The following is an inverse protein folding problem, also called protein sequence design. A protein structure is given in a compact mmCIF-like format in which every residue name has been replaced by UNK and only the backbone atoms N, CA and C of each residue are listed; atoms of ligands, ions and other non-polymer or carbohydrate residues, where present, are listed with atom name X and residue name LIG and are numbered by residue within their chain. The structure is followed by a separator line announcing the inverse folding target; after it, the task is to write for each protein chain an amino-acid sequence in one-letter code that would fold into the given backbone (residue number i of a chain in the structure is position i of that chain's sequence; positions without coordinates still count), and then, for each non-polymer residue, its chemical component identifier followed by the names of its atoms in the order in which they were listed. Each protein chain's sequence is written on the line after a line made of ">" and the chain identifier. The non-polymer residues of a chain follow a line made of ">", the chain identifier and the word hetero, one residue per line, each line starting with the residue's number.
data_IF_232489655546
#
_entry.id   IF_232489655546
#
_cell.length_a   1.000
_cell.length_b   1.000
_cell.length_c   1.000
_cell.angle_alpha   90.00
_cell.angle_beta   90.00
_cell.angle_gamma   90.00
#
_symmetry.space_group_name_H-M   'P 1'
#
loop_
_entity.id
_entity.type
_entity.pdbx_description
1 polymer ?
#
# COMPACT_ATOMS: atom_id res chain seq x y z
N UNK A 1 -7.16 24.63 17.34
CA UNK A 1 -6.52 23.88 16.91
C UNK A 1 -5.12 23.84 17.85
N UNK A 2 -5.26 22.69 18.71
CA UNK A 2 -3.80 22.89 19.41
C UNK A 2 -2.62 22.63 18.57
N UNK A 3 -1.53 23.11 18.63
CA UNK A 3 -0.25 23.58 17.36
C UNK A 3 0.81 22.92 17.88
N UNK A 4 0.44 22.08 18.84
CA UNK A 4 1.85 21.06 19.45
C UNK A 4 1.28 19.89 19.00
N UNK A 5 2.60 19.04 18.99
CA UNK A 5 2.81 17.51 18.27
C UNK A 5 2.12 16.84 20.02
N UNK A 6 1.37 16.19 19.92
CA UNK A 6 0.64 14.88 20.42
C UNK A 6 1.57 14.04 20.80
N UNK A 7 2.73 13.46 21.05
CA UNK A 7 3.74 12.52 21.25
C UNK A 7 3.19 11.26 21.80
N UNK A 8 2.00 10.86 23.49
CA UNK A 8 1.41 10.37 23.46
C UNK A 8 0.79 9.53 21.98
N UNK A 9 0.22 9.98 21.50
CA UNK A 9 -0.86 9.95 20.11
C UNK A 9 -0.27 8.91 19.38
N UNK A 10 1.19 9.79 19.24
CA UNK A 10 1.80 8.86 17.99
C UNK A 10 2.77 7.73 18.71
N UNK A 11 3.13 7.96 19.98
CA UNK A 11 3.77 6.83 20.92
C UNK A 11 2.83 4.96 20.88
N UNK A 12 1.43 5.45 21.29
CA UNK A 12 0.41 4.59 21.30
C UNK A 12 0.02 3.98 19.65
N UNK A 13 -0.07 5.01 18.57
CA UNK A 13 0.10 4.47 17.44
C UNK A 13 1.14 3.67 16.56
N UNK A 14 2.26 4.07 17.18
CA UNK A 14 3.73 3.58 16.59
C UNK A 14 3.41 1.83 17.48
N UNK A 15 3.39 1.70 18.53
CA UNK A 15 3.07 0.60 19.12
C UNK A 15 2.47 -0.42 18.72
N UNK A 16 1.07 0.11 18.28
CA UNK A 16 -0.16 -1.01 17.64
C UNK A 16 -0.22 -0.72 16.56
N UNK A 17 1.28 -0.02 15.55
CA UNK A 17 1.78 -0.68 14.55
C UNK A 17 2.15 -1.51 13.87
N UNK A 18 2.99 -1.17 14.97
CA UNK A 18 4.72 -2.16 14.85
C UNK A 18 4.54 -3.38 15.29
N UNK A 19 4.19 -3.41 17.18
CA UNK A 19 3.82 -4.85 17.87
C UNK A 19 3.55 -5.70 17.07
N UNK A 20 2.04 -5.86 16.53
CA UNK A 20 1.27 -6.87 15.75
C UNK A 20 2.38 -7.30 14.50
N UNK A 21 2.76 -6.33 13.95
CA UNK A 21 2.90 -6.33 12.62
C UNK A 21 4.74 -7.46 12.94
N UNK A 22 5.09 -6.69 13.38
CA UNK A 22 6.77 -7.83 13.66
C UNK A 22 6.58 -9.41 14.57
N UNK A 23 5.45 -9.02 15.20
CA UNK A 23 4.97 -10.60 15.37
C UNK A 23 4.18 -11.38 14.46
N UNK A 24 3.84 -10.73 13.68
CA UNK A 24 3.15 -11.86 12.13
C UNK A 24 4.38 -12.00 11.61
N UNK A 25 5.23 -10.61 11.33
CA UNK A 25 6.51 -10.91 10.60
C UNK A 25 7.51 -12.28 11.52
N UNK A 26 7.65 -12.31 13.02
CA UNK A 26 7.98 -13.58 13.47
C UNK A 26 7.21 -15.04 13.19
N UNK A 27 6.52 -14.69 13.42
CA UNK A 27 5.17 -15.95 13.03
C UNK A 27 5.72 -16.61 11.79
N UNK A 28 5.54 -15.66 10.50
CA UNK A 28 6.06 -16.03 9.27
C UNK A 28 7.46 -16.60 9.19
N UNK A 29 8.32 -16.14 9.91
CA UNK A 29 9.68 -16.56 9.69
C UNK A 29 9.37 -18.09 10.47
N UNK A 30 9.78 -17.98 11.54
CA UNK A 30 9.19 -19.67 12.29
C UNK A 30 8.56 -20.72 11.20
N UNK A 31 7.52 -20.91 10.95
CA UNK A 31 6.96 -21.79 9.70
C UNK A 31 7.42 -21.86 8.27
N UNK A 32 8.51 -20.53 8.20
CA UNK A 32 9.37 -21.02 6.78
C UNK A 32 8.46 -19.99 5.51
N UNK A 33 9.28 -18.89 5.35
CA UNK A 33 8.43 -18.18 4.09
C UNK A 33 7.93 -18.41 2.99
N UNK A 34 8.58 -19.77 2.20
CA UNK A 34 7.82 -20.40 1.29
C UNK A 34 6.25 -21.28 1.30
N UNK A 35 6.56 -21.83 2.52
CA UNK A 35 5.57 -22.83 3.31
C UNK A 35 4.23 -21.23 3.46
N UNK A 36 4.48 -20.89 4.00
CA UNK A 36 3.45 -20.01 4.19
C UNK A 36 3.22 -18.38 3.10
N UNK A 37 3.99 -18.72 1.38
CA UNK A 37 3.36 -17.98 0.66
C UNK A 37 2.84 -19.14 0.07
N UNK A 38 2.84 -20.16 0.30
CA UNK A 38 1.90 -21.33 -0.39
C UNK A 38 0.50 -21.65 0.36
N UNK A 39 0.25 -21.31 1.46
CA UNK A 39 -1.00 -21.80 2.39
C UNK A 39 -1.90 -20.10 2.58
N UNK A 40 -3.35 -20.46 1.98
CA UNK A 40 -4.11 -19.16 2.37
C UNK A 40 -4.29 -18.77 3.10
N UNK A 41 -4.12 -19.38 4.60
CA UNK A 41 -4.69 -18.77 5.83
C UNK A 41 -3.34 -17.52 6.12
N UNK A 42 -1.77 -17.95 5.52
CA UNK A 42 -1.02 -16.81 6.08
C UNK A 42 -0.85 -15.74 4.79
N UNK A 43 -1.13 -16.37 3.38
CA UNK A 43 -1.90 -14.96 2.51
C UNK A 43 -2.47 -13.82 3.13
N UNK A 44 -3.63 -14.57 3.58
CA UNK A 44 -4.38 -13.52 4.27
C UNK A 44 -4.44 -12.44 4.95
N UNK A 45 -3.28 -13.34 6.50
CA UNK A 45 -2.51 -12.68 7.25
C UNK A 45 -1.77 -11.73 7.19
N UNK A 46 -0.94 -11.86 5.59
CA UNK A 46 0.08 -10.97 5.09
C UNK A 46 -1.01 -9.26 4.71
N UNK A 47 -1.91 -10.08 3.95
CA UNK A 47 -2.57 -8.70 3.26
C UNK A 47 -3.44 -8.38 4.61
N UNK A 48 -4.17 -8.81 5.92
CA UNK A 48 -4.76 -7.98 6.96
C UNK A 48 -3.72 -7.19 7.85
N UNK A 49 -2.13 -7.42 7.64
CA UNK A 49 -1.35 -6.82 7.72
C UNK A 49 -1.29 -5.20 7.40
N UNK A 50 -2.16 -5.16 6.25
CA UNK A 50 -1.75 -3.58 5.74
C UNK A 50 -3.19 -3.06 6.33
N UNK A 51 -3.82 -3.29 7.20
CA UNK A 51 -5.28 -2.99 8.33
C UNK A 51 -4.07 -2.57 9.66
N UNK A 52 -3.20 -3.31 10.15
CA UNK A 52 -2.79 -3.00 11.20
C UNK A 52 -2.51 -1.69 11.83
N UNK A 53 -1.81 -0.55 11.23
CA UNK A 53 -1.63 0.89 11.30
C UNK A 53 -3.18 1.87 11.10
N UNK A 54 -4.22 1.30 10.65
CA UNK A 54 -5.68 2.11 10.79
C UNK A 54 -6.46 1.02 12.11
N UNK A 55 -6.15 -0.26 12.72
CA UNK A 55 -6.09 -0.29 13.90
C UNK A 55 -5.45 0.82 15.01
N UNK A 56 -4.00 0.66 14.45
CA UNK A 56 -3.19 1.51 15.50
C UNK A 56 -3.73 2.96 15.70
N UNK A 57 -4.33 3.56 14.72
CA UNK A 57 -5.22 4.93 14.77
C UNK A 57 -6.17 4.44 15.79
N UNK A 58 -7.10 3.31 15.37
CA UNK A 58 -8.73 3.18 16.18
C UNK A 58 -8.02 2.93 17.54
N UNK A 59 -7.13 2.22 18.62
CA UNK A 59 -6.71 2.27 19.72
C UNK A 59 -6.33 3.51 19.95
N UNK A 60 -5.65 4.45 19.07
CA UNK A 60 -5.31 5.69 19.30
C UNK A 60 -6.15 6.19 20.31
N UNK A 61 -7.69 6.01 19.05
CA UNK A 61 -8.64 7.40 18.96
C UNK A 61 -9.35 7.18 21.09
N UNK A 62 -9.57 5.24 20.86
CA UNK A 62 -10.34 4.76 21.51
C UNK A 62 -9.50 5.31 23.20
N UNK A 63 -8.18 5.09 23.36
CA UNK A 63 -7.44 5.60 24.44
C UNK A 63 -7.57 6.93 24.68
N UNK A 64 -7.62 7.86 23.92
CA UNK A 64 -7.69 9.20 23.95
C UNK A 64 -9.21 9.70 23.98
N UNK A 65 -9.75 8.73 24.25
CA UNK A 65 -11.29 9.59 24.22
C UNK A 65 -12.01 10.31 23.18
N UNK A 66 -11.04 10.28 22.04
CA UNK A 66 -11.94 10.83 20.76
C UNK A 66 -12.66 10.18 19.84
N UNK A 67 -14.31 10.60 19.68
CA UNK A 67 -14.32 10.25 18.71
C UNK A 67 -13.82 9.34 17.22
N UNK A 68 -13.97 7.85 17.38
CA UNK A 68 -13.28 7.35 16.48
C UNK A 68 -13.94 7.98 14.84
N UNK A 69 -15.00 8.02 14.70
CA UNK A 69 -15.96 8.76 13.32
C UNK A 69 -15.38 9.74 12.72
N UNK A 70 -15.06 10.50 13.68
CA UNK A 70 -14.52 11.90 13.33
C UNK A 70 -13.25 11.69 13.40
N UNK A 71 -12.41 11.09 13.84
CA UNK A 71 -11.05 10.98 14.05
C UNK A 71 -10.53 10.48 12.51
N UNK A 72 -11.66 9.38 12.04
CA UNK A 72 -11.30 8.47 10.99
C UNK A 72 -11.26 9.37 9.72
N UNK A 73 -12.24 9.86 10.20
CA UNK A 73 -12.79 11.43 8.75
C UNK A 73 -11.65 12.64 8.99
N UNK A 74 -11.27 12.63 10.24
CA UNK A 74 -9.77 13.74 10.43
C UNK A 74 -8.66 13.26 9.34
N UNK A 75 -8.42 12.24 9.86
CA UNK A 75 -6.96 10.98 8.92
C UNK A 75 -7.56 10.70 7.47
N UNK A 76 -8.09 11.36 6.87
CA UNK A 76 -8.53 11.05 5.50
C UNK A 76 -9.80 10.08 5.11
N UNK A 77 -10.30 8.91 5.76
CA UNK A 77 -11.42 8.72 5.58
C UNK A 77 -12.65 8.98 5.44
N UNK A 78 -12.03 9.82 4.09
CA UNK A 78 -13.39 10.76 3.61
C UNK A 78 -13.41 10.31 1.83
N UNK A 79 -14.56 9.83 1.10
CA UNK A 79 -15.23 10.29 -0.25
C UNK A 79 -15.77 11.56 -0.47
N UNK A 80 -14.87 12.15 -0.81
CA UNK A 80 -15.19 13.50 -1.65
C UNK A 80 -15.57 13.33 -2.77
N UNK A 81 -16.07 14.02 -3.32
CA UNK A 81 -16.69 14.39 -4.87
C UNK A 81 -15.60 14.08 -5.99
N UNK A 82 -14.78 14.84 -5.97
CA UNK A 82 -13.25 14.24 -6.55
C UNK A 82 -13.30 13.08 -6.27
N UNK A 83 -13.34 11.76 -5.44
CA UNK A 83 -12.89 10.26 -5.52
C UNK A 83 -12.72 9.45 -6.55
N UNK A 84 -13.57 9.60 -7.52
CA UNK A 84 -13.40 8.63 -8.61
C UNK A 84 -12.38 9.07 -9.69
N UNK A 85 -12.46 10.64 -9.52
CA UNK A 85 -11.07 11.31 -10.27
C UNK A 85 -9.26 11.00 -10.15
N UNK A 86 -9.75 10.92 -8.60
CA UNK A 86 -8.41 10.78 -8.06
C UNK A 86 -7.95 9.53 -7.67
N UNK A 87 -8.62 8.64 -7.94
CA UNK A 87 -9.05 7.18 -7.91
C UNK A 87 -7.98 7.30 -9.59
N UNK A 88 -9.02 7.16 -10.12
CA UNK A 88 -8.34 7.00 -11.94
C UNK A 88 -7.15 7.56 -11.99
N UNK A 89 -6.75 8.50 -11.28
CA UNK A 89 -5.32 9.40 -11.55
C UNK A 89 -4.43 8.51 -10.94
N UNK A 90 -4.43 8.00 -9.75
CA UNK A 90 -3.52 7.07 -9.07
C UNK A 90 -3.51 5.73 -9.50
N UNK A 91 -4.48 5.12 -10.34
CA UNK A 91 -4.11 3.70 -10.76
C UNK A 91 -3.45 4.15 -11.99
N UNK A 92 -3.24 5.26 -13.14
CA UNK A 92 -2.70 5.39 -14.11
C UNK A 92 -1.38 5.93 -13.56
N UNK A 93 -0.87 6.82 -13.05
CA UNK A 93 0.55 7.00 -12.13
C UNK A 93 1.48 5.60 -12.44
N UNK A 94 1.22 4.79 -12.47
CA UNK A 94 2.37 3.69 -12.47
C UNK A 94 2.42 3.26 -13.63
N UNK A 95 1.32 3.25 -14.55
CA UNK A 95 1.58 3.34 -16.13
C UNK A 95 2.91 4.34 -17.19
N UNK A 96 2.40 5.38 -16.42
CA UNK A 96 3.19 6.72 -16.91
C UNK A 96 4.56 6.49 -16.41
N UNK A 97 4.64 6.37 -15.11
CA UNK A 97 5.92 5.79 -14.74
C UNK A 97 6.38 4.25 -15.42
N UNK A 98 6.08 3.87 -15.34
CA UNK A 98 6.72 2.54 -16.13
C UNK A 98 6.50 2.81 -17.62
N UNK A 99 6.27 3.52 -18.56
CA UNK A 99 6.44 4.59 -19.96
C UNK A 99 7.62 4.82 -19.53
N UNK A 100 8.03 5.72 -19.04
CA UNK A 100 8.67 6.89 -18.85
C UNK A 100 10.03 6.14 -18.50
N UNK A 101 10.34 5.11 -17.44
CA UNK A 101 11.03 4.08 -17.53
C UNK A 101 11.71 3.29 -18.49
N UNK A 102 10.58 2.80 -19.26
CA UNK A 102 10.85 2.16 -21.03
C UNK A 102 11.46 3.16 -21.71
N UNK A 103 11.52 4.46 -21.65
CA UNK A 103 11.66 5.52 -22.51
C UNK A 103 13.29 5.92 -22.12
N UNK A 104 13.37 5.89 -20.87
CA UNK A 104 14.62 5.94 -20.47
C UNK A 104 15.81 5.27 -20.33
N UNK A 105 14.91 3.80 -20.29
CA UNK A 105 15.85 2.85 -20.51
C UNK A 105 16.58 2.36 -22.03
N UNK A 106 15.15 2.35 -23.20
CA UNK A 106 15.97 3.08 -24.14
C UNK A 106 17.27 3.81 -24.64
N UNK A 107 16.82 4.89 -24.21
CA UNK A 107 17.26 5.96 -24.48
C UNK A 107 19.37 5.81 -24.30
N UNK A 108 19.32 4.76 -22.57
CA UNK A 108 20.99 4.69 -22.29
C UNK A 108 21.61 3.50 -22.58
N UNK A 109 20.88 2.59 -23.71
CA UNK A 109 20.88 1.69 -24.65
C UNK A 109 20.21 0.08 -23.44
N UNK A 110 19.68 0.55 -22.66
CA UNK A 110 19.32 -0.72 -22.04
C UNK A 110 18.32 -1.73 -22.96
N UNK A 111 18.27 -3.24 -23.07
CA UNK A 111 17.70 -3.85 -23.64
C UNK A 111 15.82 -4.06 -22.87
N UNK A 112 14.83 -2.84 -24.28
CA UNK A 112 13.53 -3.45 -23.32
C UNK A 112 12.85 -4.70 -23.49
N UNK A 113 12.83 -5.35 -22.57
CA UNK A 113 12.47 -6.34 -22.58
C UNK A 113 10.74 -6.48 -22.57
N UNK A 114 10.32 -7.45 -23.00
CA UNK A 114 8.66 -7.85 -22.53
C UNK A 114 8.75 -8.82 -21.22
N UNK A 115 8.41 -8.03 -20.07
CA UNK A 115 8.31 -8.84 -19.00
C UNK A 115 7.33 -10.27 -19.14
N UNK A 116 6.72 -10.68 -19.77
CA UNK A 116 5.90 -11.75 -20.37
C UNK A 116 6.90 -12.48 -20.65
N UNK A 117 7.62 -12.12 -21.69
CA UNK A 117 8.58 -13.45 -22.15
C UNK A 117 9.43 -14.38 -21.26
N UNK A 118 9.37 -13.56 -20.04
CA UNK A 118 9.94 -14.59 -19.18
C UNK A 118 9.20 -15.66 -18.48
N UNK A 119 7.97 -15.23 -18.46
CA UNK A 119 6.83 -15.66 -17.55
C UNK A 119 6.03 -16.91 -17.98
N UNK A 120 6.09 -16.35 -19.65
CA UNK A 120 5.27 -17.20 -20.74
C UNK A 120 5.44 -18.74 -20.90
N UNK A 121 6.90 -18.71 -21.13
CA UNK A 121 7.71 -20.36 -20.73
C UNK A 121 7.55 -21.48 -19.65
N UNK A 122 6.88 -20.64 -18.90
CA UNK A 122 6.37 -21.08 -17.33
C UNK A 122 5.16 -21.63 -16.79
N UNK A 123 4.17 -20.92 -17.89
CA UNK A 123 2.93 -21.59 -17.76
C UNK A 123 2.40 -22.67 -18.64
N UNK A 124 1.22 -23.38 -18.23
CA UNK A 124 0.89 -24.40 -18.54
C UNK A 124 1.09 -24.57 -20.55
N UNK A 125 0.77 -25.80 -20.91
CA UNK A 125 0.76 -25.93 -22.13
C UNK A 125 -0.43 -25.16 -23.05
N UNK A 126 -1.83 -25.60 -22.19
CA UNK A 126 -2.89 -25.32 -22.39
C UNK A 126 -3.34 -23.51 -22.50
N UNK A 127 -2.41 -23.18 -21.30
CA UNK A 127 -2.47 -21.33 -21.43
C UNK A 127 -1.72 -20.98 -22.54
N UNK A 128 -0.75 -21.53 -22.89
CA UNK A 128 -0.21 -20.89 -24.18
C UNK A 128 -0.93 -21.02 -25.54
N UNK A 129 -1.48 -22.46 -25.21
CA UNK A 129 -2.22 -22.33 -26.94
C UNK A 129 -3.45 -21.79 -26.94
N UNK A 130 -4.28 -20.98 -25.86
CA UNK A 130 -5.48 -20.28 -25.46
C UNK A 130 -4.59 -18.67 -25.69
N UNK A 131 -3.34 -18.56 -24.90
CA UNK A 131 -2.87 -16.91 -25.17
C UNK A 131 -1.72 -16.59 -25.79
N UNK A 132 -1.44 -15.79 -26.54
CA UNK A 132 -0.42 -15.18 -27.08
C UNK A 132 0.40 -14.22 -26.17
N UNK A 133 1.90 -14.29 -26.02
CA UNK A 133 2.72 -13.78 -25.34
C UNK A 133 1.92 -11.67 -25.02
N UNK A 134 1.69 -11.62 -26.40
CA UNK A 134 0.96 -10.32 -26.52
C UNK A 134 -0.46 -10.04 -25.68
N UNK A 135 -0.94 -10.94 -25.78
CA UNK A 135 -2.53 -10.83 -25.10
C UNK A 135 -2.28 -11.17 -23.66
N UNK A 136 -1.69 -11.86 -23.51
CA UNK A 136 -0.98 -11.97 -21.73
C UNK A 136 -0.79 -10.67 -21.08
N UNK A 137 -0.03 -10.23 -22.15
CA UNK A 137 0.70 -8.94 -21.84
C UNK A 137 -0.70 -7.66 -21.42
N UNK A 138 -1.13 -7.65 -22.08
CA UNK A 138 -2.48 -6.53 -22.50
C UNK A 138 -3.40 -7.26 -21.08
N UNK A 139 -3.60 -8.41 -20.92
CA UNK A 139 -4.39 -8.93 -19.80
C UNK A 139 -3.75 -8.64 -18.36
N UNK A 140 -2.99 -8.92 -18.89
CA UNK A 140 -1.87 -8.57 -17.43
C UNK A 140 -2.06 -6.96 -16.93
N UNK A 141 -1.84 -5.76 -17.48
CA UNK A 141 -2.26 -4.87 -17.45
C UNK A 141 -3.53 -4.08 -17.34
N UNK A 142 -4.35 -4.60 -17.92
CA UNK A 142 -5.76 -4.32 -17.95
C UNK A 142 -5.94 -4.95 -15.98
N UNK A 143 -5.87 -6.03 -15.67
CA UNK A 143 -5.91 -6.65 -14.60
C UNK A 143 -5.50 -5.75 -13.04
N UNK A 144 -4.21 -5.10 -13.85
CA UNK A 144 -3.20 -4.59 -12.73
C UNK A 144 -4.04 -3.58 -12.71
N UNK A 145 -4.35 -2.47 -13.85
CA UNK A 145 -5.36 -1.34 -13.60
C UNK A 145 -6.48 -1.79 -12.38
N UNK A 146 -7.64 -2.63 -13.06
CA UNK A 146 -8.53 -3.18 -12.33
C UNK A 146 -8.33 -3.55 -11.16
N UNK A 147 -7.58 -4.41 -10.39
CA UNK A 147 -6.56 -4.52 -9.08
C UNK A 147 -6.26 -2.94 -8.32
N UNK A 148 -5.84 -2.30 -9.28
CA UNK A 148 -5.25 -0.80 -8.50
C UNK A 148 -6.09 0.23 -8.20
N UNK A 149 -7.47 0.08 -8.37
CA UNK A 149 -8.93 0.70 -8.18
C UNK A 149 -9.79 0.42 -7.54
N UNK A 150 -9.28 -1.46 -7.38
CA UNK A 150 -10.53 -2.09 -6.50
C UNK A 150 -9.33 -2.49 -5.20
N UNK A 151 -8.93 -4.02 -5.23
CA UNK A 151 -8.39 -4.56 -4.01
C UNK A 151 -7.06 -4.08 -3.87
N UNK A 152 -6.42 -3.02 -4.32
CA UNK A 152 -5.13 -2.22 -4.02
C UNK A 152 -5.29 -1.24 -3.43
N UNK A 153 -6.63 -0.84 -3.58
CA UNK A 153 -7.21 0.63 -2.56
C UNK A 153 -7.15 0.63 -1.69
N UNK A 154 -8.46 -0.66 -1.82
CA UNK A 154 -8.85 -1.40 -0.32
C UNK A 154 -7.73 -1.38 0.48
N UNK A 155 -6.78 -2.12 0.11
CA UNK A 155 -5.63 -2.90 1.11
C UNK A 155 -4.87 -1.45 1.52
N UNK A 156 -4.58 -0.32 0.58
CA UNK A 156 -3.93 0.55 1.12
C UNK A 156 -4.47 1.79 2.00
N UNK A 157 -5.90 1.86 2.11
CA UNK A 157 -6.69 2.48 3.17
C UNK A 157 -6.33 2.54 4.38
N UNK A 158 -6.43 0.97 4.92
CA UNK A 158 -5.31 1.10 5.84
C UNK A 158 -4.17 1.05 6.30
N UNK A 159 -3.26 1.51 5.63
CA UNK A 159 -1.66 1.71 5.82
C UNK A 159 -1.84 3.40 5.61
N UNK A 160 -2.53 4.22 4.65
CA UNK A 160 -2.68 5.17 4.50
C UNK A 160 -3.39 6.09 5.61
N UNK A 161 -4.34 5.96 6.45
CA UNK A 161 -5.06 5.87 7.44
C UNK A 161 -4.09 6.43 8.36
N UNK A 162 -3.16 5.52 8.42
CA UNK A 162 -1.88 5.24 9.97
C UNK A 162 -1.09 6.59 9.45
N UNK A 163 -0.55 6.12 8.42
CA UNK A 163 0.81 7.29 7.74
C UNK A 163 0.63 8.26 7.19
N UNK A 164 0.09 8.44 6.41
CA UNK A 164 -0.34 9.99 5.69
C UNK A 164 -1.48 10.18 6.29
N UNK A 165 -2.66 9.27 7.49
CA UNK A 165 -3.74 10.31 8.65
C UNK A 165 -3.06 11.00 9.42
N UNK A 166 -3.12 10.04 10.48
CA UNK A 166 -2.66 10.23 11.72
C UNK A 166 -0.89 11.28 11.79
N UNK A 167 0.34 9.95 11.67
CA UNK A 167 0.99 10.76 11.48
C UNK A 167 1.49 12.29 10.76
N UNK A 168 1.07 12.25 9.49
CA UNK A 168 1.26 13.33 8.67
C UNK A 168 0.54 14.13 9.22
N UNK A 169 -0.42 14.38 9.84
CA UNK A 169 -1.15 15.41 10.71
C UNK A 169 -1.08 15.75 11.95
N UNK A 170 -0.49 14.93 12.49
CA UNK A 170 0.23 15.03 14.34
C UNK A 170 1.83 16.02 13.81
N UNK A 171 2.84 15.30 13.08
CA UNK A 171 4.28 16.05 12.80
C UNK A 171 4.31 16.93 12.03
N UNK A 172 3.20 17.27 11.07
CA UNK A 172 2.63 18.52 10.13
C UNK A 172 2.53 19.68 10.93
N UNK A 173 1.66 19.57 12.50
CA UNK A 173 2.09 20.84 13.50
C UNK A 173 3.09 21.62 13.80
N UNK A 174 4.29 20.60 13.74
CA UNK A 174 5.65 21.35 13.50
C UNK A 174 6.36 21.35 12.73
N UNK A 175 6.42 20.30 11.74
CA UNK A 175 7.23 20.34 10.80
C UNK A 175 6.87 20.57 9.45
N UNK A 176 8.01 21.17 8.51
CA UNK A 176 7.40 21.47 7.18
C UNK A 176 7.02 20.05 6.56
N UNK A 177 6.26 20.31 5.33
CA UNK A 177 5.63 18.86 4.73
C UNK A 177 7.30 17.84 4.41
N UNK A 178 8.12 18.35 3.91
CA UNK A 178 9.33 17.67 3.02
C UNK A 178 10.00 16.70 4.54
N UNK A 179 10.15 17.96 5.98
CA UNK A 179 10.77 16.99 6.81
C UNK A 179 9.68 15.76 7.25
N UNK A 180 8.60 16.14 7.45
CA UNK A 180 7.39 15.44 7.80
C UNK A 180 7.47 13.98 7.38
N UNK A 181 7.75 13.92 5.68
CA UNK A 181 7.58 13.15 4.62
C UNK A 181 8.76 12.35 4.91
N UNK A 182 9.68 12.96 5.12
CA UNK A 182 11.29 11.88 5.73
C UNK A 182 11.26 11.33 7.04
N UNK A 183 10.41 12.01 7.99
CA UNK A 183 10.38 11.14 9.14
C UNK A 183 9.70 10.08 8.84
N UNK A 184 8.78 10.30 8.44
CA UNK A 184 7.59 8.94 8.47
C UNK A 184 8.26 7.95 7.06
N UNK A 185 9.08 8.17 6.56
CA UNK A 185 9.69 7.40 5.63
C UNK A 185 10.71 6.64 6.42
N UNK A 186 11.34 6.94 7.18
CA UNK A 186 12.18 5.90 8.11
C UNK A 186 11.72 5.65 9.32
N UNK A 187 10.88 5.92 9.48
CA UNK A 187 10.01 5.07 10.58
C UNK A 187 8.97 3.66 9.89
#
# INVERSE_FOLDING_TARGET
>A
MNNYIDYRRISIFLIAAYAPAYLMDFMIYLIGSEKALMNPFYQSLIVGRMYIPMLGVVLSLLIMKTGVKDGLKMYGLRIGRRFPQLLLLGASIPYLIYIIGIAYGYLIGFPVMNPVEKVYPMLSKEVRHLLSPSTLLALSLISAFISGISLNTLFAIGEEIGWRGLMLDELGKRFSLPITSIIIGIV
#
